data_IF_130924759885
#
_entry.id   IF_130924759885
#
_cell.length_a   1.000
_cell.length_b   1.000
_cell.length_c   1.000
_cell.angle_alpha   90.00
_cell.angle_beta   90.00
_cell.angle_gamma   90.00
#
_symmetry.space_group_name_H-M   'P 1'
#
loop_
_entity.id
_entity.type
_entity.pdbx_description
1 polymer ?
#
# COMPACT_ATOMS: atom_id res chain seq x y z
N UNK A 1 14.57 -1.15 -8.30
CA UNK A 1 13.59 -2.18 -7.16
C UNK A 1 13.01 -0.86 -6.18
N UNK A 2 11.67 -0.89 -6.59
CA UNK A 2 11.25 0.41 -5.50
C UNK A 2 10.07 -0.58 -4.47
N UNK A 3 9.98 0.51 -3.38
CA UNK A 3 9.03 0.33 -2.58
C UNK A 3 7.96 0.74 -2.65
N UNK A 4 6.87 0.26 -2.28
CA UNK A 4 5.49 0.52 -1.92
C UNK A 4 4.50 0.34 -0.68
N UNK A 5 4.75 1.90 0.07
CA UNK A 5 3.69 0.98 1.50
C UNK A 5 2.40 1.71 1.20
N UNK A 6 1.35 0.57 1.76
CA UNK A 6 -0.19 0.58 1.95
C UNK A 6 -0.65 0.65 3.09
N UNK A 7 -0.66 2.01 3.91
CA UNK A 7 -1.39 2.19 5.01
C UNK A 7 -2.47 3.01 5.90
N UNK A 8 -2.42 2.90 6.98
CA UNK A 8 -2.93 4.68 7.45
C UNK A 8 -2.09 5.53 7.32
N UNK A 9 -3.04 6.45 7.71
CA UNK A 9 -2.55 8.43 7.40
C UNK A 9 -1.20 8.15 8.26
N UNK A 10 -0.68 7.95 9.52
CA UNK A 10 -0.04 7.84 10.33
C UNK A 10 1.58 7.35 9.83
N UNK A 11 1.25 6.24 9.69
CA UNK A 11 2.37 5.37 8.69
C UNK A 11 2.65 5.61 7.07
N UNK A 12 2.00 6.13 6.62
CA UNK A 12 2.11 6.63 5.41
C UNK A 12 3.12 7.71 5.47
N UNK A 13 2.56 9.02 6.27
CA UNK A 13 3.69 10.04 6.82
C UNK A 13 4.95 9.58 6.86
N UNK A 14 5.05 8.61 7.89
CA UNK A 14 6.62 7.91 8.32
C UNK A 14 7.36 7.96 7.01
N UNK A 15 6.69 6.80 6.38
CA UNK A 15 7.66 6.49 5.21
C UNK A 15 7.50 7.10 3.98
N UNK A 16 6.67 8.22 3.71
CA UNK A 16 7.21 9.30 2.84
C UNK A 16 7.89 10.35 3.23
N UNK A 17 8.83 10.40 4.67
CA UNK A 17 9.92 10.93 5.30
C UNK A 17 11.01 10.61 4.58
N UNK A 18 10.64 8.95 4.88
CA UNK A 18 11.69 7.59 4.57
C UNK A 18 12.27 7.89 3.12
N UNK A 19 11.31 8.96 2.25
CA UNK A 19 11.42 8.81 0.34
C UNK A 19 10.46 7.35 -0.31
N UNK A 20 10.15 6.86 0.75
CA UNK A 20 8.84 5.57 0.03
C UNK A 20 7.58 6.42 -0.65
N UNK A 21 7.55 5.76 -1.35
CA UNK A 21 5.80 5.88 -2.32
C UNK A 21 5.17 5.01 -1.11
N UNK A 22 3.87 5.76 -0.63
CA UNK A 22 2.90 5.33 0.38
C UNK A 22 1.84 5.80 0.27
N UNK A 23 0.73 4.84 0.12
CA UNK A 23 -0.67 5.50 -0.08
C UNK A 23 -1.24 5.21 1.26
N UNK A 24 -2.47 6.23 1.56
CA UNK A 24 -3.63 5.99 2.93
C UNK A 24 -4.49 4.70 2.06
N UNK A 25 -4.65 3.94 2.85
CA UNK A 25 -5.98 3.07 2.95
C UNK A 25 -6.52 2.63 4.28
N UNK A 26 -7.97 3.72 3.91
CA UNK A 26 -8.92 3.69 5.40
C UNK A 26 -10.21 2.70 5.21
N UNK A 27 -10.38 2.85 3.50
CA UNK A 27 -11.62 1.90 3.33
C UNK A 27 -10.82 0.64 2.25
N UNK A 28 -11.39 -0.02 1.93
CA UNK A 28 -11.50 -1.09 1.10
C UNK A 28 -11.25 -0.18 -0.44
N UNK A 29 -12.20 0.50 -1.08
CA UNK A 29 -11.91 1.13 -2.27
C UNK A 29 -10.15 1.88 -2.43
N UNK A 30 -9.55 2.10 -1.33
CA UNK A 30 -8.41 2.60 -0.85
C UNK A 30 -7.08 1.55 -1.20
N UNK A 31 -7.61 1.14 -0.48
CA UNK A 31 -6.85 -0.65 -0.22
C UNK A 31 -6.95 -0.70 -1.91
N UNK A 32 -8.28 -1.37 -2.34
CA UNK A 32 -8.26 -1.84 -3.40
C UNK A 32 -7.12 -0.81 -4.99
N UNK A 33 -7.27 0.61 -4.48
CA UNK A 33 -6.97 1.23 -5.92
C UNK A 33 -5.66 1.48 -5.94
N UNK A 34 -5.04 1.77 -4.35
CA UNK A 34 -3.77 1.37 -3.98
C UNK A 34 -3.16 0.31 -4.87
N UNK A 35 -3.75 -1.19 -4.29
CA UNK A 35 -3.08 -2.31 -4.54
C UNK A 35 -3.15 -2.42 -6.01
N UNK A 36 -4.25 -2.21 -6.90
CA UNK A 36 -4.02 -2.10 -8.49
C UNK A 36 -2.67 -1.00 -8.72
N UNK A 37 -2.86 0.27 -8.15
CA UNK A 37 -1.28 1.02 -8.76
C UNK A 37 -0.18 -0.34 -8.61
N UNK A 38 0.25 -0.58 -7.17
CA UNK A 38 1.27 -1.23 -6.78
C UNK A 38 1.40 -2.41 -7.88
N UNK A 39 0.31 -3.45 -8.38
CA UNK A 39 1.05 -4.67 -9.21
C UNK A 39 0.93 -3.97 -10.74
N UNK A 40 0.36 -2.85 -10.97
CA UNK A 40 0.45 -1.99 -12.16
C UNK A 40 2.04 -1.60 -12.50
N UNK A 41 2.72 -1.43 -11.51
CA UNK A 41 3.89 -0.63 -11.65
C UNK A 41 5.05 -1.63 -11.62
N UNK A 42 5.93 -1.95 -13.49
CA UNK A 42 7.04 -2.57 -13.79
C UNK A 42 8.00 -2.58 -12.76
N UNK A 43 8.50 -1.95 -12.06
CA UNK A 43 9.55 -1.44 -11.25
C UNK A 43 9.39 -1.49 -9.90
N UNK A 44 7.78 -2.02 -9.35
CA UNK A 44 7.24 -2.19 -8.16
C UNK A 44 8.44 -3.68 -7.65
N UNK A 45 9.00 -3.70 -6.80
CA UNK A 45 9.45 -4.44 -6.10
C UNK A 45 8.68 -5.36 -5.04
N UNK A 46 8.29 -4.37 -3.89
CA UNK A 46 8.20 -5.59 -2.92
C UNK A 46 6.92 -3.96 -2.29
N UNK A 47 5.81 -4.92 -1.92
CA UNK A 47 4.32 -3.60 -1.50
C UNK A 47 4.65 -4.31 0.39
N UNK A 48 4.82 -2.99 0.50
CA UNK A 48 4.56 -3.18 2.22
C UNK A 48 3.09 -2.96 2.64
N UNK A 49 2.23 -3.57 3.12
CA UNK A 49 0.78 -3.17 3.57
C UNK A 49 0.60 -3.51 5.05
N UNK A 50 0.21 -2.43 5.84
CA UNK A 50 -0.59 -3.04 7.42
C UNK A 50 -1.48 -4.66 7.23
N UNK A 51 -1.87 -5.09 8.55
CA UNK A 51 -2.48 -5.90 8.31
C UNK A 51 -3.88 -5.52 8.05
N UNK A 52 -4.41 -4.53 8.86
CA UNK A 52 -5.57 -3.77 9.11
C UNK A 52 -6.19 -3.52 7.04
N UNK A 53 -4.83 -3.13 6.68
CA UNK A 53 -4.85 -2.66 5.29
C UNK A 53 -5.57 -3.90 4.15
N UNK A 54 -4.74 -4.85 4.64
CA UNK A 54 -4.63 -5.74 3.73
C UNK A 54 -6.17 -6.73 4.02
N UNK A 55 -6.83 -6.48 5.07
CA UNK A 55 -8.04 -7.21 5.57
C UNK A 55 -9.17 -6.57 5.30
N UNK A 56 -8.85 -5.52 4.48
CA UNK A 56 -9.88 -4.68 3.54
C UNK A 56 -10.04 -5.27 2.35
N UNK A 57 -8.69 -6.07 1.80
CA UNK A 57 -8.57 -6.82 0.44
C UNK A 57 -8.57 -7.72 0.62
N UNK A 58 -8.70 -8.85 1.56
CA UNK A 58 -7.90 -10.53 1.91
C UNK A 58 -8.37 -11.09 0.62
N UNK A 59 -9.32 -11.18 0.03
CA UNK A 59 -9.43 -12.01 -1.08
C UNK A 59 -8.85 -11.48 -2.64
N UNK A 60 -7.66 -10.89 -2.52
CA UNK A 60 -6.70 -10.25 -3.50
C UNK A 60 -5.47 -10.69 -2.78
N UNK A 61 -5.24 -10.70 -1.49
CA UNK A 61 -3.96 -11.23 -0.57
C UNK A 61 -3.67 -12.20 -0.46
N UNK A 62 -5.09 -13.26 -0.39
CA UNK A 62 -4.92 -14.73 -0.31
C UNK A 62 -4.80 -15.28 -1.52
#
# INVERSE_FOLDING_TARGET
>A
MRFLCIADEDTVRGFRLAGIEAFVAETEDQAYTAMNYAITQPDCGIVIITERAADLIRSKVD
#
